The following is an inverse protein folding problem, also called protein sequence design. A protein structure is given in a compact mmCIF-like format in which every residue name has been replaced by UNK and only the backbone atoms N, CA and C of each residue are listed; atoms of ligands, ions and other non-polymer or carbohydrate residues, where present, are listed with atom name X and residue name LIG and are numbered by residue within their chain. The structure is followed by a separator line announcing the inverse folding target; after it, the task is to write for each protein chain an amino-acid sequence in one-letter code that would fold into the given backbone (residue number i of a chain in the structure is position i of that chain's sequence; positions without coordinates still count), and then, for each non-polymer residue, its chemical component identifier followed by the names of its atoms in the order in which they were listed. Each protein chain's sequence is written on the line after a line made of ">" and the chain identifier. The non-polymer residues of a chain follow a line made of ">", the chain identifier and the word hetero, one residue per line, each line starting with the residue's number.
data_IF_582164626878
#
_entry.id   IF_582164626878
#
_cell.length_a   1.000
_cell.length_b   1.000
_cell.length_c   1.000
_cell.angle_alpha   90.00
_cell.angle_beta   90.00
_cell.angle_gamma   90.00
#
_symmetry.space_group_name_H-M   'P 1'
#
loop_
_entity.id
_entity.type
_entity.pdbx_description
1 polymer ?
#
# COMPACT_ATOMS: atom_id res chain seq x y z
N UNK A 1 19.55 -7.84 -19.17
CA UNK A 1 19.66 -7.70 -17.56
C UNK A 1 18.11 -7.53 -16.84
N UNK A 2 17.71 -8.35 -15.96
CA UNK A 2 16.63 -8.44 -15.61
C UNK A 2 16.33 -7.44 -14.37
N UNK A 3 15.27 -7.14 -13.76
CA UNK A 3 14.81 -6.56 -12.32
C UNK A 3 14.03 -7.54 -11.71
N UNK A 4 14.26 -7.96 -10.81
CA UNK A 4 13.32 -8.86 -9.88
C UNK A 4 13.04 -8.40 -8.46
N UNK A 5 11.32 -7.96 -8.54
CA UNK A 5 11.03 -7.48 -7.23
C UNK A 5 10.42 -8.62 -6.50
N UNK A 6 9.74 -8.97 -5.68
CA UNK A 6 8.91 -9.28 -4.91
C UNK A 6 8.87 -9.37 -3.33
N UNK A 7 7.92 -9.57 -2.46
CA UNK A 7 8.03 -10.22 -1.13
C UNK A 7 7.18 -11.24 -0.91
N UNK A 8 7.39 -12.05 0.42
CA UNK A 8 6.95 -12.78 0.91
C UNK A 8 6.58 -13.07 2.44
N UNK A 9 4.97 -13.68 2.64
CA UNK A 9 4.53 -13.50 4.10
C UNK A 9 4.91 -14.76 4.53
N UNK A 10 3.70 -15.56 5.47
CA UNK A 10 3.81 -16.33 5.79
C UNK A 10 2.41 -17.44 5.42
N UNK A 11 2.02 -16.36 4.73
CA UNK A 11 0.80 -16.51 4.19
C UNK A 11 0.78 -16.68 2.43
N UNK A 12 0.81 -15.53 1.33
CA UNK A 12 1.39 -15.48 0.05
C UNK A 12 2.52 -14.74 -0.04
N UNK A 13 3.18 -14.73 -0.90
CA UNK A 13 4.30 -14.83 -1.50
C UNK A 13 4.07 -14.27 -2.72
N UNK A 14 4.72 -13.09 -3.61
CA UNK A 14 4.78 -12.35 -4.73
C UNK A 14 5.93 -12.04 -5.71
N UNK A 15 6.24 -12.24 -6.86
CA UNK A 15 7.77 -11.48 -7.62
C UNK A 15 6.92 -11.19 -8.60
N UNK A 16 7.63 -10.21 -9.45
CA UNK A 16 7.60 -10.00 -10.77
C UNK A 16 8.94 -9.64 -11.25
N UNK A 17 9.51 -10.42 -12.36
CA UNK A 17 10.64 -10.26 -13.16
C UNK A 17 10.08 -9.33 -14.28
N UNK A 18 10.93 -8.13 -14.63
CA UNK A 18 11.14 -7.07 -15.72
C UNK A 18 12.43 -7.63 -16.57
N UNK A 19 12.30 -7.52 -17.56
CA UNK A 19 13.13 -7.55 -18.62
C UNK A 19 13.12 -6.89 -19.63
N UNK A 20 14.33 -6.51 -20.20
CA UNK A 20 14.18 -6.01 -21.96
C UNK A 20 13.32 -6.97 -22.80
N UNK A 21 12.87 -6.19 -24.20
CA UNK A 21 12.10 -7.26 -24.78
C UNK A 21 13.18 -7.88 -25.94
N UNK A 22 12.94 -8.73 -26.56
CA UNK A 22 13.57 -9.18 -27.82
C UNK A 22 14.05 -8.33 -28.80
N UNK A 23 15.06 -8.52 -28.97
CA UNK A 23 16.34 -6.74 -29.82
C UNK A 23 14.97 -6.51 -31.14
N UNK A 24 14.72 -5.36 -31.66
CA UNK A 24 14.00 -4.99 -32.72
C UNK A 24 14.00 -3.86 -33.07
N UNK A 25 13.44 -3.79 -34.03
CA UNK A 25 13.55 -1.85 -34.50
C UNK A 25 12.59 -1.19 -33.94
N UNK A 26 12.01 -1.31 -32.93
CA UNK A 26 10.64 -0.55 -32.34
C UNK A 26 11.51 0.82 -31.55
N UNK A 27 11.14 1.66 -31.59
CA UNK A 27 11.36 2.89 -30.64
C UNK A 27 11.48 1.94 -28.91
N UNK A 28 10.53 1.46 -29.18
CA UNK A 28 10.00 0.72 -27.46
C UNK A 28 11.34 -0.22 -27.63
N UNK A 29 12.16 -0.37 -28.13
CA UNK A 29 13.71 -1.67 -27.63
C UNK A 29 13.73 -1.61 -26.81
N UNK A 30 13.41 -0.89 -25.38
CA UNK A 30 14.07 -0.70 -24.46
C UNK A 30 12.86 -0.68 -23.32
N UNK A 31 11.86 -0.58 -23.80
CA UNK A 31 11.04 -0.76 -23.00
C UNK A 31 10.49 -1.97 -21.93
N UNK A 32 10.55 -1.81 -20.55
CA UNK A 32 10.64 -3.58 -19.80
C UNK A 32 9.26 -3.76 -20.19
N UNK A 33 9.49 -5.41 -20.45
CA UNK A 33 8.08 -6.27 -20.39
C UNK A 33 8.65 -7.57 -19.25
N UNK A 34 7.13 -7.68 -18.57
CA UNK A 34 6.80 -8.76 -17.71
C UNK A 34 7.13 -10.06 -18.14
N UNK A 35 8.21 -10.41 -17.68
CA UNK A 35 8.96 -11.83 -17.96
C UNK A 35 8.06 -12.67 -17.12
N UNK A 36 7.88 -12.58 -16.01
CA UNK A 36 7.16 -13.64 -15.00
C UNK A 36 6.71 -12.54 -13.76
N UNK A 37 5.35 -12.99 -13.96
CA UNK A 37 4.81 -12.89 -12.61
C UNK A 37 4.38 -13.98 -11.75
N UNK A 38 4.37 -14.63 -10.46
CA UNK A 38 4.13 -15.65 -9.59
C UNK A 38 3.38 -15.08 -8.37
N UNK A 39 2.49 -16.13 -7.61
CA UNK A 39 2.05 -15.62 -6.43
C UNK A 39 2.14 -17.43 -6.31
N UNK A 40 2.86 -17.51 -4.72
CA UNK A 40 2.68 -18.93 -4.04
C UNK A 40 2.25 -18.74 -2.41
N UNK A 41 1.64 -20.12 -1.96
CA UNK A 41 1.59 -20.10 -0.62
C UNK A 41 3.02 -20.16 0.36
N UNK A 42 3.35 -19.42 1.24
CA UNK A 42 4.11 -19.73 2.06
C UNK A 42 5.26 -18.98 2.30
N UNK A 43 6.18 -18.92 3.05
CA UNK A 43 7.21 -18.24 2.68
C UNK A 43 8.29 -18.33 1.91
N UNK A 44 8.60 -19.13 1.53
CA UNK A 44 9.38 -19.76 0.04
C UNK A 44 8.65 -20.20 -0.94
N UNK A 45 9.13 -19.70 -1.97
CA UNK A 45 8.86 -20.19 -3.40
C UNK A 45 9.01 -21.80 -3.61
N UNK A 46 8.32 -22.61 -3.56
CA UNK A 46 9.06 -24.32 -4.18
C UNK A 46 7.70 -24.13 -5.41
N UNK A 47 7.74 -25.32 -6.57
CA UNK A 47 6.81 -25.51 -7.58
C UNK A 47 5.70 -26.04 -7.03
N UNK A 48 5.31 -26.74 -5.76
CA UNK A 48 4.21 -27.09 -5.03
C UNK A 48 3.60 -25.87 -4.32
N UNK A 49 4.16 -25.02 -4.04
CA UNK A 49 3.56 -24.22 -3.45
C UNK A 49 2.78 -22.70 -4.32
N UNK A 50 3.11 -23.26 -5.56
CA UNK A 50 2.83 -21.69 -6.75
C UNK A 50 1.44 -22.29 -6.91
N UNK A 51 1.05 -20.91 -6.73
CA UNK A 51 -0.94 -20.61 -7.17
C UNK A 51 -1.07 -20.06 -8.60
N UNK A 52 -0.30 -18.82 -8.78
CA UNK A 52 -0.68 -18.32 -10.18
C UNK A 52 0.73 -18.25 -10.21
N UNK A 53 0.82 -18.99 -11.85
CA UNK A 53 1.96 -18.22 -12.94
C UNK A 53 2.25 -17.80 -14.13
N UNK A 54 2.50 -16.49 -14.02
CA UNK A 54 2.39 -15.61 -15.78
C UNK A 54 3.58 -16.07 -15.93
N UNK A 55 3.96 -16.14 -17.01
CA UNK A 55 5.26 -16.34 -17.97
C UNK A 55 4.82 -16.06 -19.71
N UNK A 56 5.55 -14.89 -19.50
CA UNK A 56 4.87 -13.58 -20.75
C UNK A 56 3.77 -13.52 -21.02
N UNK A 57 3.15 -13.61 -21.98
CA UNK A 57 1.32 -13.77 -22.07
C UNK A 57 0.65 -14.56 -21.47
N UNK A 58 1.40 -15.94 -21.01
CA UNK A 58 0.43 -17.02 -20.86
C UNK A 58 0.58 -17.15 -19.05
N UNK A 59 -0.70 -16.86 -18.48
CA UNK A 59 -1.07 -16.93 -17.22
C UNK A 59 -2.10 -18.36 -16.51
N UNK A 60 -1.42 -19.29 -16.24
CA UNK A 60 -1.74 -20.36 -15.44
C UNK A 60 -2.29 -20.45 -14.01
N UNK A 61 -3.37 -20.97 -13.74
CA UNK A 61 -3.85 -20.82 -12.48
C UNK A 61 -3.96 -22.48 -11.58
N UNK A 62 -3.52 -22.20 -10.40
CA UNK A 62 -3.63 -23.71 -9.42
C UNK A 62 -4.84 -24.19 -9.35
N UNK A 63 -5.91 -25.28 -9.82
CA UNK A 63 -7.16 -25.83 -9.36
C UNK A 63 -6.99 -26.00 -8.28
N UNK A 64 -8.32 -26.53 -7.47
CA UNK A 64 -8.43 -27.45 -6.07
C UNK A 64 -7.54 -28.76 -6.37
N UNK A 65 -7.69 -29.22 -7.90
CA UNK A 65 -7.65 -30.22 -8.19
C UNK A 65 -6.12 -30.50 -8.24
N UNK A 66 -5.09 -29.60 -7.72
CA UNK A 66 -3.64 -29.00 -7.77
C UNK A 66 -3.38 -29.39 -9.51
N UNK A 67 -3.95 -28.91 -10.76
CA UNK A 67 -3.91 -29.07 -11.83
C UNK A 67 -3.85 -27.55 -12.31
N UNK A 68 -2.97 -27.45 -13.27
CA UNK A 68 -3.03 -25.95 -13.98
C UNK A 68 -3.97 -26.08 -14.95
N UNK A 69 -4.52 -24.75 -14.82
CA UNK A 69 -5.71 -24.42 -15.80
C UNK A 69 -5.00 -22.96 -16.37
N UNK A 70 -5.37 -22.94 -17.73
CA UNK A 70 -5.13 -21.60 -18.25
C UNK A 70 -5.82 -20.47 -17.91
N UNK A 71 -5.56 -19.68 -17.51
CA UNK A 71 -6.65 -18.23 -17.25
C UNK A 71 -6.90 -17.54 -18.63
N UNK A 72 -5.75 -17.10 -18.72
CA UNK A 72 -5.00 -16.39 -20.42
C UNK A 72 -4.11 -17.00 -20.83
N UNK A 73 -4.22 -16.68 -22.65
CA UNK A 73 -2.72 -16.59 -23.42
C UNK A 73 -2.13 -15.46 -23.96
N UNK A 74 -3.16 -14.36 -23.75
CA UNK A 74 -3.60 -13.19 -24.45
C UNK A 74 -2.64 -12.44 -23.74
N UNK A 75 -2.37 -11.86 -22.66
CA UNK A 75 -1.98 -11.24 -21.76
C UNK A 75 -0.21 -10.28 -22.36
N UNK A 76 -1.02 -8.76 -22.38
CA UNK A 76 -0.29 -7.87 -22.91
C UNK A 76 1.17 -7.93 -22.22
N UNK A 77 2.51 -8.05 -22.52
CA UNK A 77 4.10 -8.24 -22.25
C UNK A 77 4.53 -6.85 -21.22
N UNK A 78 3.60 -5.64 -20.98
CA UNK A 78 3.37 -4.76 -19.97
C UNK A 78 1.97 -4.68 -19.18
N UNK A 79 1.06 -5.56 -19.08
CA UNK A 79 -0.01 -5.57 -18.19
C UNK A 79 0.08 -7.08 -17.36
N UNK A 80 0.31 -6.27 -15.65
CA UNK A 80 0.21 -7.26 -15.03
C UNK A 80 -1.20 -8.42 -14.55
N UNK A 81 -0.55 -9.81 -14.16
CA UNK A 81 -1.83 -10.01 -13.93
C UNK A 81 -2.89 -9.86 -12.89
N UNK A 82 -2.28 -9.17 -12.36
CA UNK A 82 -3.16 -8.63 -11.29
C UNK A 82 -4.36 -7.70 -11.78
N UNK A 83 -3.74 -6.99 -12.68
CA UNK A 83 -5.13 -6.22 -13.76
C UNK A 83 -6.37 -7.47 -13.92
N UNK A 84 -5.90 -8.19 -14.63
CA UNK A 84 -6.56 -8.92 -15.53
C UNK A 84 -7.30 -10.41 -14.97
N UNK A 85 -6.45 -11.02 -13.76
CA UNK A 85 -6.84 -12.20 -13.39
C UNK A 85 -7.20 -12.45 -11.73
N UNK A 86 -7.20 -11.09 -11.37
CA UNK A 86 -7.98 -11.43 -9.91
C UNK A 86 -9.49 -11.43 -10.22
N UNK A 87 -9.81 -12.81 -10.57
CA UNK A 87 -11.31 -13.00 -10.31
C UNK A 87 -11.64 -13.99 -8.97
N UNK A 88 -12.14 -13.55 -7.88
CA UNK A 88 -12.97 -13.87 -6.96
C UNK A 88 -12.99 -15.42 -6.76
N UNK A 89 -13.41 -15.76 -7.71
CA UNK A 89 -13.58 -17.73 -8.47
C UNK A 89 -12.88 -18.39 -8.39
N UNK A 90 -12.13 -18.07 -9.22
CA UNK A 90 -11.16 -18.95 -10.14
C UNK A 90 -9.91 -18.23 -9.47
N UNK A 91 -9.40 -17.33 -9.16
CA UNK A 91 -8.20 -16.91 -8.53
C UNK A 91 -8.02 -15.52 -6.78
N UNK A 92 -8.82 -16.22 -6.10
CA UNK A 92 -9.05 -15.27 -4.77
C UNK A 92 -7.86 -15.05 -4.21
N UNK A 93 -6.86 -15.63 -4.60
CA UNK A 93 -5.42 -15.33 -3.81
C UNK A 93 -4.72 -14.18 -4.68
N UNK A 94 -5.12 -13.89 -6.07
CA UNK A 94 -4.71 -13.11 -7.04
C UNK A 94 -5.28 -11.53 -6.14
N UNK A 95 -6.70 -11.60 -5.83
CA UNK A 95 -7.52 -10.49 -5.69
C UNK A 95 -7.08 -10.33 -4.29
N UNK A 96 -6.90 -11.48 -3.33
CA UNK A 96 -6.42 -10.82 -2.25
C UNK A 96 -5.08 -10.12 -1.74
N UNK A 97 -4.27 -10.52 -2.59
CA UNK A 97 -3.07 -10.16 -3.36
C UNK A 97 -3.02 -8.52 -2.95
N UNK A 98 -3.70 -8.35 -4.63
CA UNK A 98 -3.59 -6.99 -5.33
C UNK A 98 -4.49 -5.98 -4.35
N UNK A 99 -5.34 -6.36 -3.68
CA UNK A 99 -5.86 -5.22 -2.56
C UNK A 99 -4.98 -4.98 -1.50
N UNK A 100 -4.36 -5.98 -1.04
CA UNK A 100 -3.14 -6.09 0.34
C UNK A 100 -2.10 -4.97 -0.79
N UNK A 101 -1.35 -5.21 -1.48
CA UNK A 101 -0.30 -4.50 -2.40
C UNK A 101 -0.81 -3.06 -2.57
N UNK A 102 -2.31 -2.85 -2.91
CA UNK A 102 -2.75 -1.64 -3.15
C UNK A 102 -3.21 -0.98 -1.68
N UNK A 103 -2.91 -1.06 -0.39
CA UNK A 103 -3.31 -0.88 0.64
C UNK A 103 -1.64 -0.15 1.23
N UNK A 104 -1.03 -0.48 0.81
CA UNK A 104 0.35 -0.14 0.84
C UNK A 104 0.95 1.07 0.63
N UNK A 105 1.17 1.74 2.06
CA UNK A 105 1.52 3.26 1.76
C UNK A 105 2.97 3.56 2.21
N UNK A 106 4.17 4.36 1.04
CA UNK A 106 4.88 4.67 1.65
C UNK A 106 5.15 5.65 1.68
N UNK A 107 5.63 6.74 2.72
CA UNK A 107 6.15 8.17 2.77
C UNK A 107 7.89 8.03 3.24
N UNK A 108 8.00 9.18 2.35
CA UNK A 108 9.45 9.15 1.78
C UNK A 108 10.24 10.10 2.97
N UNK A 109 9.34 11.32 3.16
CA UNK A 109 9.51 12.66 3.64
C UNK A 109 8.33 13.63 3.75
N UNK A 110 7.59 13.86 4.99
CA UNK A 110 7.21 14.92 5.17
C UNK A 110 7.63 16.15 5.78
N UNK A 111 7.33 17.46 5.44
CA UNK A 111 7.98 18.62 5.28
C UNK A 111 7.66 18.82 7.42
N UNK A 112 8.74 19.17 7.59
CA UNK A 112 8.72 20.03 8.99
C UNK A 112 9.18 20.98 9.20
N UNK A 113 9.19 21.79 8.32
CA UNK A 113 9.18 23.40 8.69
C UNK A 113 8.04 24.07 8.85
N UNK A 114 8.19 25.43 9.62
CA UNK A 114 7.00 26.02 10.10
C UNK A 114 6.07 25.92 9.31
N UNK A 115 5.61 25.98 7.95
CA UNK A 115 4.92 26.28 7.09
C UNK A 115 4.23 24.95 6.62
N UNK A 116 5.21 23.42 6.48
CA UNK A 116 4.46 21.92 6.65
C UNK A 116 2.69 21.86 6.68
N UNK A 117 2.76 21.23 5.86
CA UNK A 117 0.87 21.51 5.24
C UNK A 117 0.63 20.92 6.62
N UNK A 118 1.18 19.82 7.40
CA UNK A 118 0.42 18.78 8.28
C UNK A 118 0.56 20.04 9.83
N UNK A 119 1.51 21.02 9.88
CA UNK A 119 1.01 21.78 10.95
C UNK A 119 -0.10 22.85 11.30
N UNK A 120 -0.76 22.98 9.63
CA UNK A 120 -1.90 24.27 9.00
C UNK A 120 -3.48 23.47 9.28
N UNK A 121 -4.07 24.44 9.61
CA UNK A 121 -5.59 24.37 10.10
C UNK A 121 -5.85 23.98 8.20
N UNK A 122 -6.22 22.92 7.91
CA UNK A 122 -6.87 22.16 7.01
C UNK A 122 -8.58 21.81 6.45
N UNK A 123 -8.60 21.52 5.61
CA UNK A 123 -9.99 21.12 4.98
C UNK A 123 -10.03 19.56 5.75
N UNK A 124 -11.69 19.42 6.45
CA UNK A 124 -11.32 18.10 7.08
C UNK A 124 -12.30 17.49 6.13
N UNK A 125 -12.00 16.32 5.73
CA UNK A 125 -12.63 15.75 4.74
C UNK A 125 -12.48 13.75 5.42
N UNK A 126 -12.92 12.85 5.48
CA UNK A 126 -13.08 11.64 6.16
C UNK A 126 -11.71 11.43 4.86
N UNK A 127 -10.49 11.02 5.17
CA UNK A 127 -9.63 10.27 4.54
C UNK A 127 -8.96 9.36 5.20
N UNK A 128 -8.80 8.22 4.71
CA UNK A 128 -8.42 6.43 4.93
C UNK A 128 -6.84 6.59 4.44
N UNK A 129 -6.50 7.40 4.45
CA UNK A 129 -4.92 7.47 3.02
C UNK A 129 -4.20 8.82 3.93
N UNK A 130 -3.28 9.10 4.46
CA UNK A 130 -2.32 10.54 4.13
C UNK A 130 -2.03 10.45 3.32
N UNK A 131 -2.22 11.73 2.82
CA UNK A 131 -1.59 12.53 1.51
C UNK A 131 -0.28 12.57 1.73
N UNK A 132 0.82 12.64 0.82
CA UNK A 132 2.21 13.03 0.76
C UNK A 132 2.73 13.56 1.12
N UNK A 133 2.14 15.28 0.81
CA UNK A 133 2.40 16.32 1.81
C UNK A 133 2.32 16.02 2.94
N UNK A 134 1.25 15.05 3.80
CA UNK A 134 0.60 15.16 5.31
C UNK A 134 -0.49 16.35 5.37
N UNK A 135 -0.91 17.45 4.30
CA UNK A 135 -1.79 18.01 4.63
C UNK A 135 -2.87 17.51 5.33
N UNK A 136 -3.58 16.77 5.09
CA UNK A 136 -4.89 15.86 5.57
C UNK A 136 -4.46 15.30 7.00
N UNK A 137 -3.33 14.98 7.85
CA UNK A 137 -3.08 14.93 8.87
C UNK A 137 -4.00 15.01 9.99
N UNK A 138 -4.84 16.03 10.19
CA UNK A 138 -5.86 16.30 11.51
C UNK A 138 -6.55 15.61 10.68
N UNK A 139 -7.20 15.36 9.31
CA UNK A 139 -8.38 15.17 9.01
C UNK A 139 -8.19 12.65 9.41
N UNK A 140 -6.80 12.83 8.74
CA UNK A 140 -6.51 11.26 8.80
C UNK A 140 -6.76 10.75 10.46
N UNK A 141 -6.19 11.45 10.88
CA UNK A 141 -6.47 11.07 12.60
C UNK A 141 -7.71 11.01 13.12
N UNK A 142 -8.44 11.47 12.69
CA UNK A 142 -9.70 11.88 13.07
C UNK A 142 -10.53 10.46 12.34
N UNK A 143 -10.23 10.33 11.02
CA UNK A 143 -10.87 9.10 10.56
C UNK A 143 -10.57 7.81 11.18
N UNK A 144 -9.21 7.86 11.98
CA UNK A 144 -9.10 6.80 12.32
C UNK A 144 -9.79 6.59 13.84
N UNK A 145 -10.00 7.77 14.65
CA UNK A 145 -10.43 7.68 16.16
C UNK A 145 -12.57 7.37 15.42
N UNK A 146 -12.78 7.62 14.34
CA UNK A 146 -13.87 7.74 14.16
C UNK A 146 -14.37 6.09 13.56
N UNK A 147 -13.73 5.12 12.83
CA UNK A 147 -13.97 4.65 11.86
C UNK A 147 -12.92 3.61 11.82
N UNK A 148 -11.25 3.72 12.65
CA UNK A 148 -10.07 3.10 12.23
C UNK A 148 -10.26 2.67 13.59
N UNK A 149 -8.93 2.16 14.02
CA UNK A 149 -8.19 1.36 15.19
C UNK A 149 -8.28 2.51 16.33
N UNK A 150 -8.72 3.18 17.17
CA UNK A 150 -8.65 4.47 17.99
C UNK A 150 -7.62 3.62 18.53
N UNK A 151 -7.45 2.67 19.46
CA UNK A 151 -6.29 1.93 20.51
C UNK A 151 -5.63 1.74 20.05
N UNK A 152 -5.20 1.50 19.33
CA UNK A 152 -3.92 1.24 18.23
C UNK A 152 -2.81 2.41 18.09
N UNK A 153 -3.90 3.32 17.52
CA UNK A 153 -3.53 4.83 17.68
C UNK A 153 -3.37 5.86 18.96
N UNK A 154 -4.04 5.77 19.83
CA UNK A 154 -3.51 5.69 21.10
C UNK A 154 -2.83 4.97 21.49
N UNK A 155 -2.07 3.95 21.59
CA UNK A 155 -1.33 3.17 22.18
C UNK A 155 0.28 3.52 21.42
N UNK A 156 0.04 3.84 20.05
CA UNK A 156 1.05 4.43 19.31
C UNK A 156 1.53 5.55 19.92
N UNK A 157 1.00 6.99 19.94
CA UNK A 157 1.24 7.87 20.56
C UNK A 157 1.75 8.02 21.66
N UNK A 158 0.92 7.03 22.65
CA UNK A 158 1.49 6.98 23.83
C UNK A 158 3.22 6.38 24.34
N UNK A 159 3.44 5.69 23.22
CA UNK A 159 4.68 5.17 23.21
C UNK A 159 5.66 6.04 22.27
N UNK A 160 5.54 6.58 21.72
CA UNK A 160 6.15 7.73 21.31
C UNK A 160 6.15 9.34 22.26
N UNK A 161 4.89 9.58 22.52
CA UNK A 161 5.20 10.38 23.74
C UNK A 161 4.06 10.00 24.68
N UNK A 162 4.84 9.97 26.12
CA UNK A 162 4.29 8.98 27.34
C UNK A 162 3.14 10.28 27.53
N UNK A 163 2.12 10.06 27.92
CA UNK A 163 1.07 10.87 29.12
C UNK A 163 0.72 11.95 28.25
N UNK A 164 0.61 11.23 26.87
CA UNK A 164 0.35 12.58 25.69
C UNK A 164 -0.74 12.00 24.64
N UNK A 165 -1.57 12.88 24.44
CA UNK A 165 -3.31 13.05 23.85
C UNK A 165 -2.87 13.52 22.80
N UNK A 166 -3.99 13.26 21.34
CA UNK A 166 -4.02 13.82 20.49
C UNK A 166 -5.57 14.55 20.55
N UNK A 167 -5.88 15.45 20.21
CA UNK A 167 -7.42 15.64 19.31
C UNK A 167 -7.20 17.14 18.61
N UNK A 168 -8.51 16.84 17.68
CA UNK A 168 -9.29 17.77 16.26
C UNK A 168 -10.07 19.03 17.12
N UNK A 169 -9.37 20.05 16.69
CA UNK A 169 -10.54 21.02 16.82
C UNK A 169 -11.01 21.29 15.66
N UNK A 170 -12.47 21.75 15.39
CA UNK A 170 -13.29 21.69 13.79
C UNK A 170 -13.93 23.19 13.62
N UNK A 171 -13.01 24.12 13.15
CA UNK A 171 -13.22 25.34 13.04
C UNK A 171 -13.90 25.40 11.47
N UNK A 172 -15.24 25.70 11.41
CA UNK A 172 -16.25 26.17 9.84
C UNK A 172 -15.21 25.04 9.37
N UNK A 173 -15.22 23.95 9.44
CA UNK A 173 -14.85 22.56 8.45
C UNK A 173 -13.23 22.30 8.45
N UNK A 174 -12.65 23.17 8.94
CA UNK A 174 -11.00 23.46 9.15
C UNK A 174 -10.79 22.86 10.11
N UNK A 175 -10.23 21.54 10.21
CA UNK A 175 -9.37 20.64 11.26
C UNK A 175 -8.09 21.09 11.50
N UNK A 176 -8.14 20.95 12.89
CA UNK A 176 -6.41 21.36 13.64
C UNK A 176 -6.09 20.70 14.48
N UNK A 177 -4.86 19.59 14.43
CA UNK A 177 -4.21 19.13 15.23
C UNK A 177 -3.67 19.56 16.36
N UNK A 178 -4.49 19.10 17.69
CA UNK A 178 -3.80 19.56 18.96
C UNK A 178 -3.29 18.53 20.04
N UNK A 179 -2.17 18.94 20.47
CA UNK A 179 -1.19 18.08 21.29
C UNK A 179 -1.64 17.97 23.14
N UNK A 180 -2.41 17.20 23.60
CA UNK A 180 -1.84 17.74 25.01
C UNK A 180 -0.91 16.85 25.57
N UNK A 181 0.01 16.95 26.34
CA UNK A 181 1.05 16.92 27.21
C UNK A 181 0.91 16.74 28.72
N UNK A 182 1.03 15.99 29.66
CA UNK A 182 1.13 16.36 31.28
C UNK A 182 2.35 17.16 30.93
N UNK A 183 1.71 17.92 32.15
CA UNK A 183 2.63 19.53 32.62
C UNK A 183 2.53 20.61 32.34
N UNK A 184 1.28 20.42 30.87
CA UNK A 184 1.09 21.71 30.11
C UNK A 184 -0.45 21.99 30.42
N UNK A 185 -0.71 23.39 30.53
CA UNK A 185 -2.07 23.90 31.13
C UNK A 185 -2.93 24.16 29.97
N UNK A 186 -2.28 23.68 28.70
CA UNK A 186 -3.27 24.00 27.51
C UNK A 186 -2.72 22.80 26.53
N UNK A 187 -3.61 22.04 25.12
CA UNK A 187 -3.12 21.89 24.60
C UNK A 187 -2.27 22.57 23.61
N UNK A 188 -1.21 21.72 22.67
CA UNK A 188 -0.63 22.49 22.07
C UNK A 188 -0.96 22.37 20.49
N UNK A 189 -0.86 23.59 19.86
CA UNK A 189 -0.85 23.51 18.30
C UNK A 189 0.17 22.74 17.28
N UNK A 190 -0.22 22.11 16.13
CA UNK A 190 0.63 21.44 15.25
C UNK A 190 1.79 22.21 15.22
N UNK A 191 1.44 23.72 14.75
CA UNK A 191 2.42 24.62 14.60
C UNK A 191 3.61 24.74 16.18
N UNK A 192 2.78 24.57 17.29
CA UNK A 192 4.11 24.29 18.68
C UNK A 192 4.79 23.53 18.38
N UNK A 193 4.86 21.93 17.85
CA UNK A 193 5.15 20.41 18.19
C UNK A 193 6.51 20.84 17.24
N UNK A 194 7.63 20.52 18.31
CA UNK A 194 8.89 20.34 18.15
C UNK A 194 9.35 18.33 17.32
#
# INVERSE_FOLDING_TARGET
>A
MNLRMGFSSDDLGYLIDLGLPSPSSSAFSLDPEIKRECIWHGPLLRPASTLVDRQGPLVRIRGDDGNWKIATKNLAVCDSMMTHVADPRNAPETLLLRESIRAWRFYDHFRTDVDAPARLSQIGTRTPILGNDGADLAAAIETIREIGNHDALAAAVSDAFPESQLSITNSGGRFTLLMKQHGLLRPLDAAELS
#
